data_IF_178096851204
#
_entry.id   IF_178096851204
#
_cell.length_a   1.000
_cell.length_b   1.000
_cell.length_c   1.000
_cell.angle_alpha   90.00
_cell.angle_beta   90.00
_cell.angle_gamma   90.00
#
_symmetry.space_group_name_H-M   'P 1'
#
loop_
_entity.id
_entity.type
_entity.pdbx_description
1 polymer ?
#
# COMPACT_ATOMS: atom_id res chain seq x y z
N UNK A 1 -11.75 6.57 -13.23
CA UNK A 1 -11.26 7.58 -12.41
C UNK A 1 -9.97 7.06 -12.28
N UNK A 2 -8.79 7.82 -11.60
CA UNK A 2 -7.33 7.11 -11.59
C UNK A 2 -6.96 7.91 -9.69
N UNK A 3 -6.44 6.68 -9.19
CA UNK A 3 -6.00 6.96 -8.05
C UNK A 3 -4.33 6.15 -7.99
N UNK A 4 -2.98 7.15 -7.37
CA UNK A 4 -1.63 6.42 -7.22
C UNK A 4 -1.58 6.36 -5.81
N UNK A 5 -1.05 5.08 -5.57
CA UNK A 5 -0.52 3.96 -6.05
C UNK A 5 -1.43 3.06 -5.84
N UNK A 6 -1.65 1.66 -6.69
CA UNK A 6 -2.98 0.85 -7.11
C UNK A 6 -2.33 -0.09 -5.45
N UNK A 7 -1.10 -0.13 -4.92
CA UNK A 7 -0.44 -0.52 -3.71
C UNK A 7 -0.41 0.59 -3.34
N UNK A 8 -0.30 0.23 -1.77
CA UNK A 8 0.03 1.10 -0.49
C UNK A 8 0.31 0.41 0.49
N UNK A 9 2.14 0.60 1.17
CA UNK A 9 2.25 -0.10 2.27
C UNK A 9 2.59 0.52 3.02
N UNK A 10 1.99 0.98 4.48
CA UNK A 10 1.92 1.84 5.98
C UNK A 10 3.28 1.36 6.07
N UNK A 11 3.62 0.01 6.21
CA UNK A 11 5.12 -0.23 7.01
C UNK A 11 4.64 -0.17 8.68
N UNK A 12 5.67 -0.74 9.68
CA UNK A 12 5.58 -0.94 10.80
C UNK A 12 6.06 0.06 11.62
N UNK A 13 4.95 0.23 12.12
CA UNK A 13 5.62 1.79 12.67
C UNK A 13 5.05 1.41 14.29
N UNK A 14 4.84 0.48 14.99
CA UNK A 14 4.48 -0.22 16.26
C UNK A 14 3.24 0.32 16.76
N UNK A 15 2.57 -0.51 17.34
CA UNK A 15 1.04 -0.40 17.69
C UNK A 15 0.60 0.56 18.21
N UNK A 16 -0.71 1.40 18.16
CA UNK A 16 -1.03 1.99 18.66
C UNK A 16 -0.72 3.51 17.91
N UNK A 17 0.62 3.85 16.73
CA UNK A 17 0.84 4.76 16.25
C UNK A 17 0.09 4.50 14.58
N UNK A 18 -0.61 5.95 14.79
CA UNK A 18 -0.85 6.71 13.48
C UNK A 18 -0.15 7.01 12.57
N UNK A 19 -0.36 6.26 11.13
CA UNK A 19 0.74 6.79 10.29
C UNK A 19 -0.53 7.26 9.17
N UNK A 20 -0.04 8.66 8.67
CA UNK A 20 -1.10 8.77 7.52
C UNK A 20 -0.36 9.16 6.05
N UNK A 21 -1.01 8.93 4.99
CA UNK A 21 -1.12 9.09 3.66
C UNK A 21 -2.57 9.85 3.20
N UNK A 22 -1.91 10.05 1.94
CA UNK A 22 -2.19 11.19 1.25
C UNK A 22 -2.21 10.58 -0.12
N UNK A 23 -3.75 10.06 -0.79
CA UNK A 23 -4.15 9.87 -2.10
C UNK A 23 -4.22 10.61 -2.85
N UNK A 24 -4.07 10.76 -4.31
CA UNK A 24 -4.26 11.88 -5.22
C UNK A 24 -5.22 10.95 -6.41
N UNK A 25 -6.78 11.90 -6.32
CA UNK A 25 -7.88 10.52 -7.01
C UNK A 25 -8.23 12.08 -7.91
N UNK A 26 -7.89 11.56 -9.14
CA UNK A 26 -8.01 11.94 -10.55
C UNK A 26 -8.72 11.81 -11.15
N UNK A 27 -9.64 12.97 -12.17
CA UNK A 27 -10.94 12.71 -12.57
C UNK A 27 -9.98 13.62 -13.98
N UNK A 28 -9.97 12.57 -14.67
CA UNK A 28 -9.46 12.69 -16.44
C UNK A 28 -10.28 12.70 -17.38
N UNK A 29 -11.76 12.88 -17.05
CA UNK A 29 -13.01 12.95 -17.82
C UNK A 29 -13.02 14.09 -18.16
N UNK A 30 -14.41 14.28 -19.02
CA UNK A 30 -14.91 15.96 -19.50
C UNK A 30 -16.01 16.29 -18.60
N UNK A 31 -16.56 15.50 -17.50
CA UNK A 31 -17.87 15.57 -16.69
C UNK A 31 -16.96 16.02 -15.43
N UNK A 32 -17.71 15.90 -14.30
CA UNK A 32 -17.74 16.20 -12.77
C UNK A 32 -17.55 14.67 -12.14
N UNK A 33 -16.73 14.46 -11.86
CA UNK A 33 -16.74 12.82 -10.82
C UNK A 33 -16.89 13.37 -9.67
N UNK A 34 -18.10 12.37 -9.49
CA UNK A 34 -18.69 12.05 -8.07
C UNK A 34 -18.63 10.94 -7.59
N UNK A 35 -17.80 10.80 -6.40
CA UNK A 35 -17.46 9.79 -5.50
C UNK A 35 -18.46 9.52 -4.26
N UNK A 36 -19.29 8.43 -4.71
CA UNK A 36 -20.98 8.85 -3.62
C UNK A 36 -20.42 7.93 -2.25
N UNK A 37 -19.25 6.74 -1.82
CA UNK A 37 -18.89 6.23 -1.28
C UNK A 37 -17.12 6.11 -0.87
N UNK A 38 -16.48 6.14 0.24
CA UNK A 38 -15.04 5.37 0.27
C UNK A 38 -15.51 4.53 1.07
N UNK A 39 -15.07 3.11 0.97
CA UNK A 39 -15.20 2.41 2.26
C UNK A 39 -13.43 1.60 2.53
N UNK A 40 -14.06 1.08 3.70
CA UNK A 40 -12.94 0.40 4.39
C UNK A 40 -13.54 -0.48 5.00
N UNK A 41 -12.80 -1.80 4.94
CA UNK A 41 -13.39 -2.60 5.81
C UNK A 41 -13.07 -2.94 7.06
N UNK A 42 -11.84 -2.98 7.08
CA UNK A 42 -11.02 -3.37 8.41
C UNK A 42 -10.80 -1.84 9.40
N UNK A 43 -11.02 -2.10 10.64
CA UNK A 43 -11.00 -0.69 11.44
C UNK A 43 -9.67 -0.10 12.14
N UNK A 44 -8.59 -0.86 11.44
CA UNK A 44 -7.24 -0.22 11.57
C UNK A 44 -6.95 0.58 10.12
N UNK A 45 -7.61 0.72 9.86
CA UNK A 45 -7.69 1.63 8.04
C UNK A 45 -8.99 3.09 8.89
N UNK A 46 -9.34 4.14 8.86
CA UNK A 46 -9.88 4.81 8.47
C UNK A 46 -9.53 6.14 7.56
N UNK A 47 -10.79 6.23 6.49
CA UNK A 47 -10.77 7.88 5.61
C UNK A 47 -11.20 8.81 6.32
N UNK A 48 -10.83 9.81 6.31
CA UNK A 48 -10.82 11.25 6.49
C UNK A 48 -11.97 11.80 5.48
N UNK A 49 -12.10 11.36 4.20
CA UNK A 49 -13.59 11.52 3.77
C UNK A 49 -14.40 10.29 3.11
N UNK A 50 -15.89 10.31 3.52
CA UNK A 50 -16.67 9.51 2.88
C UNK A 50 -17.55 9.78 1.35
N UNK A 51 -17.08 10.82 0.86
CA UNK A 51 -17.49 11.17 -0.38
C UNK A 51 -16.70 12.01 -0.73
N UNK A 52 -16.61 12.26 -2.19
CA UNK A 52 -15.87 13.68 -2.76
C UNK A 52 -16.23 13.88 -4.39
N UNK A 53 -16.27 14.73 -4.45
CA UNK A 53 -16.22 15.65 -6.32
C UNK A 53 -15.18 15.91 -6.83
N UNK A 54 -14.73 15.45 -8.05
CA UNK A 54 -13.50 15.74 -8.88
C UNK A 54 -13.84 16.50 -10.17
N UNK A 55 -13.72 17.90 -10.27
CA UNK A 55 -13.85 18.91 -11.26
C UNK A 55 -13.22 18.16 -12.18
N UNK A 56 -13.98 17.99 -13.52
CA UNK A 56 -13.26 18.00 -15.20
C UNK A 56 -11.74 18.19 -14.89
N UNK A 57 -10.67 17.28 -15.13
CA UNK A 57 -9.79 17.30 -15.85
C UNK A 57 -8.97 17.52 -14.38
N UNK A 58 -9.20 17.32 -13.26
CA UNK A 58 -9.03 18.18 -11.65
C UNK A 58 -8.37 16.55 -11.25
N UNK A 59 -8.01 17.21 -9.61
CA UNK A 59 -7.40 16.32 -8.82
C UNK A 59 -7.87 16.72 -7.38
N UNK A 60 -8.46 16.11 -6.49
CA UNK A 60 -8.42 15.90 -5.06
C UNK A 60 -7.35 14.94 -4.52
N UNK A 61 -7.68 15.13 -3.04
CA UNK A 61 -6.27 14.61 -2.04
C UNK A 61 -7.63 13.95 -1.42
N UNK A 62 -7.38 12.75 -0.76
CA UNK A 62 -8.19 12.39 0.71
C UNK A 62 -6.80 11.98 1.56
N UNK A 63 -7.33 11.78 2.80
CA UNK A 63 -6.47 11.29 3.68
C UNK A 63 -6.79 10.21 4.29
N UNK A 64 -5.51 8.98 4.16
CA UNK A 64 -6.25 7.52 5.06
C UNK A 64 -5.12 7.44 6.50
N UNK A 65 -5.95 6.78 7.64
CA UNK A 65 -5.05 6.56 8.89
C UNK A 65 -4.53 5.52 8.71
N UNK A 66 -3.83 4.89 9.46
CA UNK A 66 -3.76 3.41 9.66
C UNK A 66 -3.01 3.28 10.79
N UNK A 67 -3.29 2.66 11.82
CA UNK A 67 -3.44 3.00 13.23
C UNK A 67 -4.12 1.35 14.01
N UNK A 68 -3.08 0.33 13.67
CA UNK A 68 -1.94 -1.07 14.19
C UNK A 68 -2.96 -1.42 15.73
N UNK A 69 -3.97 -2.11 16.18
CA UNK A 69 -3.47 -2.21 18.09
C UNK A 69 -3.23 -3.09 18.27
N UNK A 70 -3.05 -4.01 17.44
CA UNK A 70 -2.00 -5.20 18.07
C UNK A 70 -0.98 -5.56 16.61
N UNK A 71 0.54 -5.93 17.39
CA UNK A 71 1.50 -5.99 16.37
C UNK A 71 1.48 -7.20 15.28
N UNK A 72 0.70 -7.18 14.32
CA UNK A 72 0.60 -8.16 13.40
C UNK A 72 0.46 -7.62 11.93
N UNK A 73 0.64 -8.39 10.92
CA UNK A 73 0.22 -8.26 9.23
C UNK A 73 -1.36 -7.91 9.42
N UNK A 74 -1.28 -6.60 8.74
CA UNK A 74 -2.73 -5.81 8.40
C UNK A 74 -2.97 -5.84 6.76
N UNK A 75 -4.51 -5.60 5.97
CA UNK A 75 -4.59 -5.96 5.01
C UNK A 75 -5.71 -5.60 4.75
N UNK A 76 -6.12 -4.42 3.51
CA UNK A 76 -7.44 -3.73 3.35
C UNK A 76 -7.66 -3.76 1.71
N UNK A 77 -8.86 -2.69 1.56
CA UNK A 77 -9.21 -2.49 0.32
C UNK A 77 -9.38 -1.25 0.25
N UNK A 78 -8.81 0.04 -0.04
CA UNK A 78 -9.58 1.19 -0.06
C UNK A 78 -10.74 1.35 -1.31
N UNK A 79 -12.00 1.41 -1.09
CA UNK A 79 -12.83 1.37 -2.37
C UNK A 79 -13.67 2.21 -2.48
N UNK A 80 -13.92 2.90 -3.72
CA UNK A 80 -14.45 4.27 -4.65
C UNK A 80 -15.47 3.89 -5.36
N UNK A 81 -16.44 3.93 -5.00
CA UNK A 81 -17.94 4.04 -5.87
C UNK A 81 -18.26 5.17 -6.16
N UNK A 82 -18.06 5.74 -7.53
CA UNK A 82 -18.07 6.42 -8.34
C UNK A 82 -19.45 7.00 -9.70
N UNK A 83 -19.49 7.40 -10.18
CA UNK A 83 -20.34 7.93 -11.36
C UNK A 83 -19.25 7.62 -12.97
N UNK A 84 -17.98 7.35 -12.00
CA UNK A 84 -17.42 6.75 -13.68
C UNK A 84 -18.44 5.54 -14.38
N UNK A 85 -18.79 5.52 -15.38
CA UNK A 85 -19.17 4.64 -15.94
C UNK A 85 -17.73 3.98 -16.48
N UNK A 86 -17.00 3.69 -17.17
CA UNK A 86 -15.78 2.86 -17.29
C UNK A 86 -15.58 2.28 -15.74
N UNK A 87 -15.44 2.91 -15.07
CA UNK A 87 -15.34 2.28 -13.63
C UNK A 87 -15.55 2.60 -12.50
N UNK A 88 -16.61 2.09 -12.08
CA UNK A 88 -17.82 2.49 -10.94
C UNK A 88 -17.19 2.14 -9.77
N UNK A 89 -16.13 1.03 -9.71
CA UNK A 89 -15.40 0.74 -8.64
C UNK A 89 -14.19 0.56 -8.63
N UNK A 90 -13.48 1.45 -7.86
CA UNK A 90 -11.86 1.77 -7.81
C UNK A 90 -11.50 1.32 -6.44
N UNK A 91 -10.76 0.33 -6.63
CA UNK A 91 -9.72 -0.44 -5.20
C UNK A 91 -7.92 0.33 -5.41
N UNK A 92 -7.69 0.85 -3.92
CA UNK A 92 -6.24 0.45 -3.89
C UNK A 92 -6.10 -0.70 -2.36
N UNK A 93 -4.80 -1.58 -3.18
CA UNK A 93 -4.78 -2.45 -2.04
C UNK A 93 -3.75 -1.96 -1.00
N UNK A 94 -4.32 -1.86 0.34
CA UNK A 94 -3.77 -0.75 1.61
C UNK A 94 -2.61 -2.37 2.71
N UNK A 95 -1.88 -1.99 2.70
CA UNK A 95 -1.06 -3.08 3.65
C UNK A 95 -0.36 -2.41 4.65
N UNK A 96 0.14 -2.79 5.78
CA UNK A 96 0.99 -2.16 6.90
C UNK A 96 0.82 -3.44 7.83
N UNK A 97 1.33 -2.60 8.96
CA UNK A 97 1.48 -3.63 10.41
C UNK A 97 3.42 -4.55 10.71
N UNK A 98 2.97 -5.19 11.26
CA UNK A 98 4.31 -6.10 10.97
C UNK A 98 4.31 -7.34 9.91
N UNK A 99 5.27 -6.90 9.41
CA UNK A 99 5.56 -8.07 8.10
C UNK A 99 5.39 -9.64 8.75
N UNK A 100 4.58 -10.18 8.58
CA UNK A 100 4.47 -11.53 8.63
C UNK A 100 4.94 -12.32 8.15
N UNK A 101 6.39 -11.91 8.09
CA UNK A 101 7.49 -13.58 7.52
C UNK A 101 7.27 -14.34 8.71
N UNK A 102 5.81 -15.19 8.19
CA UNK A 102 5.95 -16.84 9.39
C UNK A 102 7.66 -17.30 8.93
N UNK A 103 7.95 -18.07 9.87
CA UNK A 103 9.46 -18.41 9.49
C UNK A 103 8.99 -19.72 8.52
N UNK A 104 9.72 -19.62 7.19
CA UNK A 104 9.20 -19.96 5.79
C UNK A 104 8.60 -19.41 5.25
N UNK A 105 8.27 -18.42 5.40
CA UNK A 105 7.19 -17.28 4.39
C UNK A 105 8.28 -17.19 3.46
N UNK A 106 7.48 -16.74 2.25
CA UNK A 106 8.41 -16.42 1.08
C UNK A 106 8.58 -14.80 1.33
N UNK A 107 9.80 -13.74 1.72
CA UNK A 107 10.11 -12.65 1.58
C UNK A 107 9.76 -12.86 0.14
N UNK A 108 9.07 -11.80 -0.25
CA UNK A 108 8.48 -11.36 -1.58
C UNK A 108 9.47 -9.61 -2.38
N UNK A 109 9.79 -9.39 -1.47
CA UNK A 109 10.57 -7.77 -1.68
C UNK A 109 11.90 -7.67 -1.24
N UNK A 110 12.87 -8.60 -1.36
CA UNK A 110 14.28 -8.92 -1.12
C UNK A 110 14.92 -9.27 -1.91
N UNK A 111 15.42 -8.98 -2.93
CA UNK A 111 16.55 -9.68 -3.92
C UNK A 111 18.05 -9.28 -3.88
N UNK A 112 18.54 -9.92 -3.41
CA UNK A 112 19.77 -9.64 -3.43
C UNK A 112 20.58 -9.77 -4.83
N UNK A 113 20.99 -8.75 -5.51
CA UNK A 113 21.90 -9.25 -6.81
C UNK A 113 23.54 -9.32 -5.92
N UNK A 114 23.49 -10.39 -6.38
CA UNK A 114 25.18 -10.91 -5.99
C UNK A 114 26.42 -10.63 -7.60
N UNK A 115 26.60 -9.25 -7.02
CA UNK A 115 27.48 -8.96 -8.25
C UNK A 115 28.65 -9.66 -9.18
N UNK A 116 29.18 -10.34 -8.15
CA UNK A 116 30.19 -11.85 -8.68
C UNK A 116 29.73 -12.73 -9.34
N UNK A 117 28.92 -12.97 -8.85
CA UNK A 117 27.80 -14.42 -9.93
C UNK A 117 26.97 -14.18 -10.86
N UNK A 118 26.92 -12.38 -10.74
CA UNK A 118 25.62 -12.03 -11.60
C UNK A 118 24.32 -12.39 -11.24
N UNK A 119 23.92 -13.68 -10.55
CA UNK A 119 23.22 -14.11 -9.99
C UNK A 119 22.24 -13.75 -9.07
N UNK A 120 20.77 -14.11 -9.33
CA UNK A 120 20.28 -13.21 -8.12
C UNK A 120 19.49 -14.15 -7.38
N UNK A 121 19.42 -13.80 -6.05
CA UNK A 121 19.03 -14.85 -5.10
C UNK A 121 17.87 -14.23 -4.20
N UNK A 122 16.70 -14.90 -3.67
CA UNK A 122 15.63 -14.31 -2.97
C UNK A 122 15.96 -14.95 -1.42
N UNK A 123 15.78 -14.41 -0.23
CA UNK A 123 15.84 -14.92 0.89
C UNK A 123 15.05 -15.77 1.23
N UNK A 124 13.97 -16.80 0.30
CA UNK A 124 13.37 -17.97 0.20
C UNK A 124 14.40 -19.36 0.11
N UNK A 125 15.63 -18.86 -0.62
CA UNK A 125 16.80 -19.58 -1.27
C UNK A 125 17.74 -20.03 -0.58
N UNK A 126 17.87 -19.20 0.93
CA UNK A 126 18.23 -19.32 2.67
C UNK A 126 18.15 -19.52 3.54
N UNK A 127 16.55 -20.49 3.69
CA UNK A 127 15.47 -20.85 4.48
C UNK A 127 16.33 -21.73 5.25
N UNK A 128 16.16 -21.64 6.73
CA UNK A 128 17.09 -22.59 7.67
C UNK A 128 18.61 -21.84 8.22
N UNK A 129 19.06 -21.21 7.15
CA UNK A 129 20.36 -20.74 7.48
C UNK A 129 20.59 -19.34 8.07
N UNK A 130 21.41 -18.93 8.39
CA UNK A 130 21.85 -17.29 9.16
C UNK A 130 22.75 -16.78 7.60
N UNK A 131 21.83 -15.57 6.92
CA UNK A 131 22.39 -14.83 5.96
C UNK A 131 23.18 -13.75 6.91
N UNK A 132 24.51 -13.55 6.27
CA UNK A 132 25.33 -12.33 6.72
C UNK A 132 25.68 -11.81 5.74
N UNK A 133 24.68 -10.17 5.75
CA UNK A 133 25.52 -9.61 4.61
C UNK A 133 26.74 -8.46 4.96
N UNK A 134 27.87 -8.51 4.47
CA UNK A 134 28.53 -8.37 4.47
C UNK A 134 29.00 -7.40 3.29
N UNK A 135 28.75 -6.07 3.35
CA UNK A 135 29.15 -4.74 2.69
C UNK A 135 30.74 -3.90 2.53
N UNK A 136 31.52 -4.69 2.10
CA UNK A 136 32.91 -4.13 1.89
C UNK A 136 32.56 -2.96 0.63
N UNK A 137 32.87 -1.84 1.65
CA UNK A 137 33.49 0.05 0.38
C UNK A 137 35.01 -0.72 0.59
N UNK A 138 35.33 -0.55 -0.79
CA UNK A 138 37.02 -0.44 -0.75
C UNK A 138 36.77 1.23 -1.15
N UNK A 139 37.49 2.01 -0.30
CA UNK A 139 38.30 3.45 -0.32
C UNK A 139 39.48 3.28 -1.94
#
# INVERSE_FOLDING_TARGET
MYVKPSVFDFGYHGKNITVQHQFEVFNLGETDLEVTDIQLSHKAFASGDSQLTVHSGGKQTITVNFTPTIDTYYNDALTFLSNDNDEAIYTIKLIGGENGVEAGGEATDFTLHVLFDEKQYSLSDFRGQVVVMAICASW
#
